data_IF_731503434102
#
_entry.id   IF_731503434102
#
_cell.length_a   1.000
_cell.length_b   1.000
_cell.length_c   1.000
_cell.angle_alpha   90.00
_cell.angle_beta   90.00
_cell.angle_gamma   90.00
#
_symmetry.space_group_name_H-M   'P 1'
#
loop_
_entity.id
_entity.type
_entity.pdbx_description
1 polymer ?
#
# COMPACT_ATOMS: atom_id res chain seq x y z
N UNK A 1 3.12 -32.59 57.97
CA UNK A 1 2.64 -31.27 57.22
C UNK A 1 3.31 -29.97 57.44
N UNK A 2 4.62 -29.75 57.63
CA UNK A 2 5.21 -28.52 57.45
C UNK A 2 6.37 -28.53 56.39
N UNK A 3 6.74 -29.90 55.56
CA UNK A 3 7.83 -29.93 54.73
C UNK A 3 7.38 -29.80 52.99
N UNK A 4 6.29 -29.50 53.28
CA UNK A 4 5.14 -29.04 51.66
C UNK A 4 5.18 -27.95 51.27
N UNK A 5 5.01 -27.25 52.30
CA UNK A 5 4.53 -26.14 51.98
C UNK A 5 5.93 -24.74 51.96
N UNK A 6 7.38 -25.54 52.50
CA UNK A 6 8.92 -24.75 52.21
C UNK A 6 9.03 -25.17 50.80
N UNK A 7 8.81 -26.09 49.92
CA UNK A 7 8.95 -26.51 48.11
C UNK A 7 8.57 -25.49 47.37
N UNK A 8 7.33 -25.00 47.88
CA UNK A 8 5.86 -24.14 47.50
C UNK A 8 6.66 -22.58 47.00
N UNK A 9 7.33 -22.28 48.09
CA UNK A 9 7.87 -21.06 48.12
C UNK A 9 9.36 -20.54 47.82
N UNK A 10 9.86 -21.48 46.64
CA UNK A 10 11.22 -21.74 46.34
C UNK A 10 10.88 -21.91 44.58
N UNK A 11 9.48 -22.03 44.71
CA UNK A 11 9.52 -22.12 42.97
C UNK A 11 9.32 -20.81 42.46
N UNK A 12 8.36 -20.23 43.51
CA UNK A 12 8.09 -18.77 42.59
C UNK A 12 8.77 -17.89 42.69
N UNK A 13 10.03 -18.07 43.52
CA UNK A 13 11.36 -17.11 43.85
C UNK A 13 12.49 -17.19 42.38
N UNK A 14 12.20 -18.69 41.76
CA UNK A 14 13.05 -18.41 40.81
C UNK A 14 12.43 -18.07 39.31
N UNK A 15 11.32 -17.86 39.41
CA UNK A 15 10.06 -17.24 37.99
C UNK A 15 10.45 -16.03 37.95
N UNK A 16 10.87 -15.22 38.79
CA UNK A 16 10.87 -13.67 38.80
C UNK A 16 12.52 -13.14 38.59
N UNK A 17 13.61 -14.28 38.66
CA UNK A 17 15.41 -13.61 38.21
C UNK A 17 14.99 -13.42 36.58
N UNK A 18 14.55 -13.71 35.38
CA UNK A 18 14.55 -13.94 34.17
C UNK A 18 14.16 -12.76 33.36
N UNK A 19 13.79 -11.31 34.21
CA UNK A 19 13.97 -10.45 33.62
C UNK A 19 14.54 -9.16 34.23
N UNK A 20 15.77 -9.15 35.20
CA UNK A 20 16.30 -8.30 35.21
C UNK A 20 17.59 -7.77 34.33
N UNK A 21 17.41 -8.32 32.87
CA UNK A 21 18.56 -7.56 32.37
C UNK A 21 17.73 -7.07 31.11
N UNK A 22 16.14 -6.67 31.09
CA UNK A 22 15.60 -5.76 30.15
C UNK A 22 15.51 -4.30 30.89
N UNK A 23 16.84 -3.28 29.55
CA UNK A 23 16.75 -2.34 29.84
C UNK A 23 15.76 -1.76 29.84
N UNK A 24 15.29 -0.79 30.83
CA UNK A 24 13.99 0.04 30.85
C UNK A 24 14.21 1.09 30.07
N UNK A 25 15.38 1.66 29.88
CA UNK A 25 15.39 2.65 28.49
C UNK A 25 14.83 2.09 27.32
N UNK A 26 15.70 0.65 26.72
CA UNK A 26 14.96 0.11 26.23
C UNK A 26 13.57 -0.28 25.73
N UNK A 27 12.83 -0.48 27.31
CA UNK A 27 11.71 -0.86 27.08
C UNK A 27 10.76 0.54 26.50
N UNK A 28 11.50 1.61 27.07
CA UNK A 28 10.54 2.94 27.32
C UNK A 28 10.68 3.77 25.74
N UNK A 29 11.98 3.67 24.99
CA UNK A 29 12.21 3.69 23.91
C UNK A 29 10.92 2.97 22.95
N UNK A 30 11.52 1.89 23.01
CA UNK A 30 10.56 1.04 21.86
C UNK A 30 8.80 1.13 21.99
N UNK A 31 7.99 1.43 23.48
CA UNK A 31 7.21 1.76 23.46
C UNK A 31 7.17 3.21 22.58
N UNK A 32 7.55 3.85 23.16
CA UNK A 32 7.66 5.52 22.50
C UNK A 32 8.12 5.45 21.00
N UNK A 33 9.05 5.07 20.16
CA UNK A 33 8.66 4.80 18.75
C UNK A 33 7.82 3.83 18.02
N UNK A 34 7.06 2.65 18.81
CA UNK A 34 5.82 2.24 18.25
C UNK A 34 4.49 3.15 18.60
N UNK A 35 4.33 3.83 19.43
CA UNK A 35 3.51 5.25 19.65
C UNK A 35 4.21 5.84 17.91
N UNK A 36 4.78 6.57 18.29
CA UNK A 36 5.34 7.85 17.01
C UNK A 36 5.18 7.14 15.98
N UNK A 37 5.36 6.17 15.51
CA UNK A 37 4.86 5.20 14.50
C UNK A 37 3.54 5.35 13.84
N UNK A 38 2.98 5.04 14.75
CA UNK A 38 1.24 5.17 15.27
C UNK A 38 0.42 6.67 15.30
N UNK A 39 1.41 7.43 15.43
CA UNK A 39 1.02 8.63 15.28
C UNK A 39 1.82 9.93 14.21
N UNK A 40 1.83 9.07 13.18
CA UNK A 40 2.48 9.81 12.22
C UNK A 40 1.55 11.13 11.61
N UNK A 41 2.01 12.12 11.33
CA UNK A 41 1.64 13.41 10.69
C UNK A 41 0.63 13.33 9.19
N UNK A 42 0.03 13.72 8.67
CA UNK A 42 0.00 13.44 7.09
C UNK A 42 1.38 14.22 6.32
N UNK A 43 1.96 14.99 7.23
CA UNK A 43 2.99 15.79 6.69
C UNK A 43 4.25 14.73 6.76
N UNK A 44 4.45 13.88 7.70
CA UNK A 44 5.64 12.68 8.09
C UNK A 44 5.17 12.04 6.92
N UNK A 45 3.53 11.47 6.69
CA UNK A 45 3.34 10.75 5.98
C UNK A 45 3.67 10.61 4.61
N UNK A 46 3.12 12.05 4.25
CA UNK A 46 4.04 12.43 2.91
C UNK A 46 5.09 12.51 2.26
N UNK A 47 5.97 13.47 3.60
CA UNK A 47 7.48 12.67 3.30
C UNK A 47 8.13 11.85 2.97
N UNK A 48 7.51 10.85 3.71
CA UNK A 48 8.35 9.25 3.56
C UNK A 48 7.75 8.58 2.50
N UNK A 49 6.31 9.18 1.89
CA UNK A 49 6.08 8.81 0.58
C UNK A 49 6.95 9.31 -0.91
N UNK A 50 7.35 10.56 -0.99
CA UNK A 50 7.89 11.26 -1.50
C UNK A 50 9.54 10.62 -1.90
N UNK A 51 10.28 10.19 -0.33
CA UNK A 51 11.64 9.66 -0.52
C UNK A 51 11.41 8.64 -1.23
N UNK A 52 10.49 7.71 -0.41
CA UNK A 52 10.25 6.41 -1.23
C UNK A 52 9.91 5.76 -2.76
N UNK A 53 9.46 6.87 -2.95
CA UNK A 53 8.81 6.92 -4.34
C UNK A 53 9.71 7.26 -5.29
N UNK A 54 10.21 8.39 -4.72
CA UNK A 54 12.05 9.00 -5.70
C UNK A 54 12.68 7.90 -5.32
N UNK A 55 12.95 7.21 -4.43
CA UNK A 55 14.33 6.09 -4.33
C UNK A 55 13.84 4.97 -5.35
N UNK A 56 12.96 4.04 -5.37
CA UNK A 56 12.04 3.13 -6.23
C UNK A 56 11.81 4.00 -7.91
N UNK A 57 11.71 4.69 -8.11
CA UNK A 57 11.83 6.04 -9.34
C UNK A 57 13.95 5.74 -9.65
N UNK A 58 14.31 5.85 -9.14
CA UNK A 58 15.65 5.71 -8.91
C UNK A 58 16.43 4.12 -9.82
N UNK A 59 15.82 3.16 -9.04
CA UNK A 59 15.91 1.80 -9.33
C UNK A 59 15.41 1.03 -10.45
N UNK A 60 13.73 1.88 -10.74
CA UNK A 60 13.13 1.66 -12.13
C UNK A 60 13.80 2.47 -12.89
N UNK A 61 13.60 1.26 -14.15
CA UNK A 61 13.66 2.44 -15.67
C UNK A 61 11.92 2.80 -15.87
N UNK A 62 11.99 4.21 -16.48
CA UNK A 62 11.08 4.89 -16.38
C UNK A 62 10.99 4.94 -17.74
N UNK A 63 8.91 4.86 -18.29
CA UNK A 63 8.98 5.22 -19.48
C UNK A 63 9.45 6.95 -20.03
N UNK A 64 10.09 6.71 -21.70
CA UNK A 64 10.36 8.08 -21.87
C UNK A 64 9.15 9.05 -22.00
N UNK A 65 8.91 10.28 -22.00
CA UNK A 65 7.91 11.13 -21.94
C UNK A 65 6.98 11.19 -23.33
N UNK A 66 7.87 10.53 -24.12
CA UNK A 66 7.32 10.31 -25.51
C UNK A 66 7.09 8.96 -25.95
N UNK A 67 7.53 8.08 -25.34
CA UNK A 67 6.72 6.54 -25.45
C UNK A 67 5.08 6.53 -25.36
N UNK A 68 4.92 5.48 -26.44
CA UNK A 68 3.40 5.22 -26.18
C UNK A 68 2.86 4.73 -24.72
N UNK A 69 3.34 4.08 -24.27
CA UNK A 69 3.29 3.91 -22.72
C UNK A 69 2.72 5.43 -22.26
N UNK A 70 3.57 6.07 -22.12
CA UNK A 70 3.98 7.51 -21.36
C UNK A 70 2.60 8.10 -21.81
N UNK A 71 2.24 8.52 -23.43
CA UNK A 71 0.96 9.03 -23.72
C UNK A 71 -0.09 8.22 -23.64
N UNK A 72 -0.16 7.19 -23.67
CA UNK A 72 -1.30 6.20 -23.19
C UNK A 72 -1.79 6.49 -21.44
N UNK A 73 -0.87 6.57 -21.07
CA UNK A 73 -0.91 6.75 -19.40
C UNK A 73 -1.48 8.69 -19.22
N UNK A 74 -0.56 9.43 -19.72
CA UNK A 74 -0.94 10.88 -19.69
C UNK A 74 -2.97 11.03 -20.32
N UNK A 75 -2.80 9.86 -20.92
CA UNK A 75 -4.58 10.09 -21.49
C UNK A 75 -5.72 9.69 -21.09
N UNK A 76 -5.26 8.54 -19.99
CA UNK A 76 -5.73 7.77 -19.07
C UNK A 76 -5.86 8.88 -17.59
N UNK A 77 -4.60 9.62 -17.09
CA UNK A 77 -4.68 10.59 -16.25
C UNK A 77 -5.48 11.32 -16.24
N UNK A 78 -5.28 11.71 -17.60
CA UNK A 78 -6.17 12.77 -18.03
C UNK A 78 -8.28 12.90 -17.85
N UNK A 79 -8.55 11.47 -18.06
CA UNK A 79 -9.90 10.71 -17.59
C UNK A 79 -10.31 11.07 -16.28
N UNK A 80 -8.89 10.79 -15.14
CA UNK A 80 -9.18 10.07 -13.74
C UNK A 80 -8.85 11.31 -13.34
N UNK A 81 -7.81 12.26 -13.61
CA UNK A 81 -7.56 13.36 -13.01
C UNK A 81 -6.62 13.28 -12.25
N UNK A 82 -6.16 14.58 -12.13
CA UNK A 82 -4.85 14.84 -11.20
C UNK A 82 -4.82 15.19 -9.56
N UNK A 83 -5.74 14.81 -8.78
CA UNK A 83 -6.38 15.47 -7.37
C UNK A 83 -6.52 14.13 -6.55
N UNK A 84 -6.21 13.75 -5.58
CA UNK A 84 -6.75 12.85 -4.95
C UNK A 84 -6.98 13.86 -3.40
N UNK A 85 -8.39 14.09 -2.68
CA UNK A 85 -8.69 14.73 -1.41
C UNK A 85 -7.82 15.73 -1.73
N UNK A 86 -7.53 16.78 -2.66
CA UNK A 86 -6.45 17.88 -2.37
C UNK A 86 -5.54 17.61 -2.22
N UNK A 87 -4.39 16.15 -2.75
CA UNK A 87 -3.09 16.01 -2.50
C UNK A 87 -3.28 15.56 -4.47
N UNK A 88 -1.90 17.27 -4.89
CA UNK A 88 -1.62 16.39 -6.36
C UNK A 88 -0.88 15.31 -6.73
N UNK A 89 -1.68 14.43 -7.81
CA UNK A 89 -1.34 13.17 -8.21
C UNK A 89 -0.13 13.23 -9.60
N UNK A 90 1.35 12.21 -9.43
CA UNK A 90 1.94 12.17 -9.97
C UNK A 90 2.22 10.91 -11.03
N UNK A 91 2.07 10.88 -12.03
CA UNK A 91 1.88 9.06 -12.65
C UNK A 91 3.24 9.58 -13.64
N UNK A 92 3.07 8.10 -13.28
CA UNK A 92 4.87 7.69 -14.15
C UNK A 92 4.39 5.97 -14.85
N UNK A 93 4.93 5.54 -15.45
CA UNK A 93 5.33 4.39 -16.23
C UNK A 93 6.69 3.29 -15.62
N UNK A 94 6.36 2.37 -15.35
CA UNK A 94 7.73 1.53 -14.47
C UNK A 94 7.70 0.55 -16.04
N UNK A 95 8.93 0.52 -17.03
CA UNK A 95 9.14 -0.58 -17.68
C UNK A 95 9.74 -1.97 -17.17
N UNK A 96 8.58 -2.78 -16.95
CA UNK A 96 9.52 -4.02 -17.04
C UNK A 96 7.73 -5.55 -17.15
N UNK A 97 7.91 -6.32 -16.98
CA UNK A 97 7.06 -7.54 -17.53
C UNK A 97 5.99 -7.54 -16.37
N UNK A 98 6.32 -7.26 -15.56
CA UNK A 98 5.22 -7.68 -13.78
C UNK A 98 3.93 -7.10 -14.48
N UNK A 99 2.93 -7.41 -14.04
CA UNK A 99 1.65 -6.97 -13.81
C UNK A 99 1.12 -6.17 -12.88
N UNK A 100 1.52 -5.25 -12.29
CA UNK A 100 0.91 -4.44 -11.51
C UNK A 100 1.01 -3.20 -11.14
N UNK A 101 0.49 -2.50 -10.68
CA UNK A 101 0.02 -0.88 -10.06
C UNK A 101 0.57 -0.68 -9.00
N UNK A 102 0.23 0.70 -8.33
CA UNK A 102 0.39 1.04 -6.85
C UNK A 102 0.45 2.52 -6.59
N UNK A 103 -0.12 3.13 -5.62
CA UNK A 103 0.10 4.22 -5.45
C UNK A 103 0.56 4.55 -3.72
N UNK A 104 1.52 5.44 -3.64
CA UNK A 104 1.73 6.07 -2.42
C UNK A 104 0.88 6.78 -1.42
N UNK A 105 0.77 7.26 -0.52
CA UNK A 105 0.35 8.32 0.51
C UNK A 105 0.20 10.12 -0.25
N UNK A 106 1.82 10.12 -1.01
CA UNK A 106 1.86 11.59 -1.83
C UNK A 106 1.01 11.65 -2.77
N UNK A 107 0.38 10.35 -3.43
CA UNK A 107 -0.17 11.06 -5.21
C UNK A 107 0.62 10.35 -6.15
N UNK A 108 2.09 9.59 -5.20
CA UNK A 108 2.61 9.24 -6.70
C UNK A 108 2.30 7.52 -7.09
N UNK A 109 1.59 7.44 -8.21
CA UNK A 109 0.76 6.62 -9.37
C UNK A 109 1.80 5.98 -10.13
N UNK A 110 2.32 4.70 -10.11
CA UNK A 110 3.04 4.00 -10.80
C UNK A 110 2.41 2.77 -11.28
N UNK A 111 2.05 2.83 -12.92
CA UNK A 111 1.33 1.37 -13.58
C UNK A 111 2.86 0.93 -14.23
N UNK A 112 3.01 -0.32 -14.02
CA UNK A 112 3.44 -1.24 -14.95
C UNK A 112 3.18 -1.82 -15.93
N UNK A 113 4.56 -1.51 -17.14
CA UNK A 113 4.14 -2.03 -18.77
C UNK A 113 3.29 -3.32 -19.03
N UNK A 114 3.60 -4.25 -18.39
CA UNK A 114 3.15 -5.63 -17.98
C UNK A 114 1.75 -5.45 -18.12
N UNK A 115 1.30 -4.76 -16.79
CA UNK A 115 -0.20 -4.20 -16.96
C UNK A 115 -0.81 -3.69 -18.07
N UNK A 116 -0.42 -2.67 -18.55
CA UNK A 116 -0.72 -1.84 -19.56
C UNK A 116 -0.93 -2.63 -20.95
N UNK A 117 0.08 -3.31 -21.14
CA UNK A 117 -0.09 -4.73 -22.40
C UNK A 117 -1.01 -5.73 -21.80
N UNK A 118 -1.34 -5.91 -20.72
CA UNK A 118 -2.47 -6.72 -20.52
C UNK A 118 -3.66 -5.99 -20.45
N UNK A 119 -4.04 -5.22 -20.49
CA UNK A 119 -5.58 -4.39 -19.93
C UNK A 119 -5.75 -3.33 -21.08
N UNK A 120 -6.50 -3.35 -21.35
CA UNK A 120 -7.23 -2.03 -22.24
C UNK A 120 -7.45 -0.73 -21.08
N UNK A 121 -7.35 0.55 -21.84
CA UNK A 121 -7.61 1.74 -20.86
C UNK A 121 -8.46 1.44 -20.47
N UNK A 122 -9.69 1.12 -20.03
CA UNK A 122 -11.05 1.46 -19.39
C UNK A 122 -10.92 -0.03 -18.08
N UNK A 123 -9.74 -0.46 -18.51
CA UNK A 123 -9.22 -1.67 -17.07
C UNK A 123 -8.20 -0.85 -16.46
N UNK A 124 -7.12 -0.53 -16.94
CA UNK A 124 -6.05 0.62 -16.64
C UNK A 124 -7.13 1.30 -15.22
N UNK A 125 -7.82 1.96 -16.65
CA UNK A 125 -8.43 3.59 -15.65
C UNK A 125 -9.06 2.86 -13.78
N UNK A 126 -9.78 1.65 -14.31
CA UNK A 126 -10.69 1.31 -13.04
C UNK A 126 -9.46 0.70 -11.96
N UNK A 127 -7.72 -0.05 -12.44
CA UNK A 127 -7.13 -0.16 -11.77
C UNK A 127 -6.49 1.23 -10.84
N UNK A 128 -6.21 2.15 -11.60
CA UNK A 128 -5.54 3.03 -11.14
C UNK A 128 -6.86 4.00 -10.19
N UNK A 129 -8.12 3.90 -10.19
CA UNK A 129 -9.35 4.64 -9.43
C UNK A 129 -9.26 3.63 -8.33
N UNK A 130 -8.81 2.04 -8.60
CA UNK A 130 -8.89 1.06 -6.89
C UNK A 130 -7.35 1.45 -6.30
N UNK A 131 -6.44 2.17 -7.01
CA UNK A 131 -5.11 2.53 -6.50
C UNK A 131 -5.33 3.86 -5.41
N UNK A 132 -6.18 4.36 -6.36
CA UNK A 132 -6.15 6.22 -5.20
C UNK A 132 -7.83 5.80 -4.19
N UNK A 133 -8.39 4.90 -4.89
CA UNK A 133 -8.79 4.76 -3.09
C UNK A 133 -8.05 4.16 -2.28
N UNK A 134 -7.10 3.35 -2.02
CA UNK A 134 -6.38 2.89 -1.04
C UNK A 134 -6.13 4.26 -0.31
N UNK A 135 -5.37 5.37 -1.09
CA UNK A 135 -4.94 6.51 -1.33
C UNK A 135 -5.80 7.26 -0.06
N UNK A 136 -7.20 7.44 -0.92
CA UNK A 136 -7.88 8.42 -0.33
C UNK A 136 -8.94 7.76 0.88
N UNK A 137 -9.11 6.96 1.23
CA UNK A 137 -9.01 6.37 1.87
C UNK A 137 -8.40 5.91 3.69
N UNK A 138 -6.98 6.24 3.42
CA UNK A 138 -5.89 6.30 3.83
C UNK A 138 -5.75 4.70 4.33
N UNK A 139 -5.63 3.86 3.81
CA UNK A 139 -5.32 2.27 3.62
C UNK A 139 -3.82 2.43 3.47
N UNK A 140 -3.10 3.00 2.71
CA UNK A 140 -1.47 3.06 2.18
C UNK A 140 -0.71 3.84 3.37
N UNK A 141 -1.76 5.07 4.29
CA UNK A 141 -1.45 5.95 5.54
C UNK A 141 -1.15 4.76 6.68
N UNK A 142 -1.89 4.11 7.02
CA UNK A 142 -2.58 3.04 7.78
C UNK A 142 -0.94 1.51 7.40
N UNK A 143 -1.26 1.13 6.43
CA UNK A 143 -0.07 0.17 5.71
C UNK A 143 1.49 0.90 6.26
N UNK A 144 1.89 2.12 6.29
CA UNK A 144 2.97 2.39 6.53
C UNK A 144 2.98 2.50 8.19
N UNK A 145 2.05 3.07 8.72
CA UNK A 145 2.39 2.89 10.03
C UNK A 145 2.26 1.69 10.87
N UNK A 146 2.24 1.03 10.34
CA UNK A 146 1.87 -0.78 10.65
C UNK A 146 3.81 -0.92 10.02
N UNK A 147 3.93 -1.15 8.80
CA UNK A 147 5.24 -0.96 8.40
C UNK A 147 6.71 -0.37 9.35
N UNK A 148 6.46 0.94 9.60
CA UNK A 148 7.38 1.40 10.84
C UNK A 148 6.46 0.99 12.09
N UNK A 149 5.77 0.78 12.75
CA UNK A 149 5.75 -0.13 13.74
C UNK A 149 6.66 -1.11 13.97
N UNK A 150 6.55 -2.11 13.06
CA UNK A 150 7.17 -3.52 12.92
C UNK A 150 8.98 -3.04 13.08
N UNK A 151 9.30 -2.02 12.53
CA UNK A 151 10.65 -1.99 12.53
C UNK A 151 11.37 -0.66 13.38
N UNK A 152 10.31 -0.34 14.35
CA UNK A 152 10.48 0.73 15.22
C UNK A 152 11.99 0.75 16.49
N UNK A 153 12.08 -0.73 16.41
CA UNK A 153 13.37 -1.20 16.75
C UNK A 153 14.67 -1.12 15.87
N UNK A 154 14.88 -0.31 14.72
CA UNK A 154 15.22 -0.31 14.08
C UNK A 154 15.78 1.20 13.27
N UNK A 155 14.29 2.05 13.98
CA UNK A 155 14.76 3.28 13.26
C UNK A 155 14.59 4.75 14.42
N UNK A 156 15.38 3.67 15.49
CA UNK A 156 15.89 4.63 17.34
C UNK A 156 16.91 5.07 16.88
N UNK A 157 16.77 6.28 16.10
CA UNK A 157 17.59 7.64 16.53
C UNK A 157 17.01 8.67 16.03
N UNK A 158 16.04 9.50 16.28
CA UNK A 158 15.43 10.91 16.13
C UNK A 158 16.30 11.62 16.04
N UNK A 159 16.98 11.50 14.83
CA UNK A 159 18.25 12.74 14.61
C UNK A 159 17.16 14.34 14.19
N UNK A 160 18.12 14.89 14.07
CA UNK A 160 17.67 16.59 14.04
C UNK A 160 16.57 16.79 13.36
N UNK A 161 16.86 15.41 11.89
CA UNK A 161 16.12 15.80 11.11
C UNK A 161 14.62 15.14 10.63
N UNK A 162 13.92 15.04 11.80
CA UNK A 162 12.57 14.01 11.99
C UNK A 162 12.76 12.44 11.57
N UNK A 163 11.52 11.93 11.40
CA UNK A 163 11.33 10.10 11.00
C UNK A 163 12.22 10.01 9.73
N UNK A 164 11.79 11.22 8.50
CA UNK A 164 12.76 10.78 7.13
C UNK A 164 13.93 11.28 7.22
N UNK A 165 14.36 12.13 8.20
CA UNK A 165 16.28 12.09 8.05
C UNK A 165 16.69 11.04 8.82
N UNK A 166 16.22 9.78 9.51
CA UNK A 166 16.73 8.97 10.27
C UNK A 166 16.67 7.82 9.35
N UNK A 167 15.62 7.63 8.32
CA UNK A 167 16.37 6.37 7.32
C UNK A 167 17.18 6.49 6.00
N UNK A 168 17.77 5.84 5.79
CA UNK A 168 18.93 5.93 4.71
C UNK A 168 17.91 5.39 3.38
N UNK A 169 18.75 6.00 2.38
CA UNK A 169 18.11 5.44 1.23
C UNK A 169 17.45 4.13 0.77
N UNK A 170 18.54 3.39 1.06
CA UNK A 170 18.12 1.67 1.18
C UNK A 170 16.76 1.52 2.20
N UNK A 171 16.83 2.02 3.25
CA UNK A 171 15.60 1.70 3.88
C UNK A 171 14.26 2.41 3.41
N UNK A 172 14.63 3.46 2.65
CA UNK A 172 13.17 4.34 2.06
C UNK A 172 13.06 3.17 1.21
N UNK A 173 13.81 2.54 -0.03
CA UNK A 173 13.37 2.02 -0.84
C UNK A 173 12.72 0.48 -0.44
N UNK A 174 12.92 -0.13 0.51
CA UNK A 174 12.56 -0.93 1.44
C UNK A 174 11.19 -0.74 1.94
N UNK A 175 11.19 0.44 2.41
CA UNK A 175 9.78 0.63 3.21
C UNK A 175 8.52 0.52 1.59
N UNK A 176 9.35 1.48 0.63
CA UNK A 176 8.47 1.74 -0.82
C UNK A 176 7.96 0.11 -1.10
N UNK A 177 9.21 -0.68 -1.57
CA UNK A 177 8.76 -2.05 -1.53
C UNK A 177 7.90 -2.98 -0.82
N UNK A 178 7.71 -2.30 0.53
CA UNK A 178 7.16 -2.92 1.50
C UNK A 178 5.50 -2.91 1.55
N UNK A 179 5.31 -1.55 1.20
CA UNK A 179 4.14 -0.78 0.91
C UNK A 179 3.53 -1.47 -0.57
N UNK A 180 4.18 -0.95 -1.45
CA UNK A 180 3.79 -1.97 -2.83
C UNK A 180 3.13 -3.14 -2.64
N UNK A 181 4.05 -3.95 -1.84
CA UNK A 181 3.65 -5.42 -1.24
C UNK A 181 2.56 -5.61 -0.31
N UNK A 182 1.89 -4.60 -0.11
CA UNK A 182 1.45 -4.12 1.40
C UNK A 182 -0.22 -5.21 1.11
N UNK A 183 -0.55 -6.48 1.74
CA UNK A 183 -1.97 -6.45 1.54
C UNK A 183 -2.83 -6.33 2.76
N UNK A 184 -3.89 -5.46 1.89
CA UNK A 184 -4.75 -5.14 2.20
C UNK A 184 -5.92 -6.36 2.86
N UNK A 185 -6.72 -5.93 3.53
CA UNK A 185 -7.56 -6.46 4.53
C UNK A 185 -9.49 -6.75 3.15
N UNK A 186 -10.23 -7.76 3.04
CA UNK A 186 -11.03 -7.66 2.45
C UNK A 186 -11.86 -6.38 2.39
N UNK A 187 -11.95 -5.94 3.42
CA UNK A 187 -13.08 -5.15 3.62
C UNK A 187 -12.18 -3.76 2.84
N UNK A 188 -10.77 -3.48 3.19
CA UNK A 188 -10.12 -2.34 2.74
C UNK A 188 -10.17 -2.67 1.41
N UNK A 189 -9.84 -3.78 0.57
CA UNK A 189 -10.34 -3.90 -1.02
C UNK A 189 -11.49 -3.46 -1.61
N UNK A 190 -12.88 -4.10 -0.66
CA UNK A 190 -14.27 -3.58 -0.90
C UNK A 190 -14.44 -2.49 -0.96
N UNK A 191 -13.56 -1.48 -0.10
CA UNK A 191 -13.89 0.24 0.09
C UNK A 191 -13.18 0.69 -1.20
N UNK A 192 -12.16 -0.03 -1.43
CA UNK A 192 -11.15 0.73 -2.58
C UNK A 192 -12.17 0.35 -4.18
N UNK A 193 -12.46 -0.80 -4.40
CA UNK A 193 -13.57 -1.21 -5.39
C UNK A 193 -14.97 -0.31 -5.48
N UNK A 194 -15.38 0.25 -4.41
CA UNK A 194 -16.45 1.00 -4.40
C UNK A 194 -16.11 2.69 -4.62
N UNK A 195 -14.89 3.01 -4.14
CA UNK A 195 -14.10 4.59 -4.52
C UNK A 195 -13.70 4.46 -5.94
N UNK A 196 -13.08 3.51 -6.73
CA UNK A 196 -12.76 3.13 -8.01
C UNK A 196 -14.39 3.59 -8.48
N UNK A 197 -15.17 2.61 -8.87
CA UNK A 197 -16.69 2.78 -9.21
C UNK A 197 -17.27 4.36 -9.04
N UNK A 198 -17.28 4.47 -7.84
CA UNK A 198 -17.73 6.14 -8.02
C UNK A 198 -17.08 6.60 -8.60
N UNK A 199 -15.77 6.73 -8.61
CA UNK A 199 -14.69 7.86 -9.27
C UNK A 199 -14.75 7.70 -10.75
N UNK A 200 -14.98 6.31 -11.23
CA UNK A 200 -15.31 6.73 -12.80
C UNK A 200 -16.53 6.78 -13.29
N UNK A 201 -17.78 6.47 -12.61
CA UNK A 201 -18.83 6.67 -12.72
C UNK A 201 -19.04 8.69 -12.76
N UNK A 202 -18.61 9.14 -11.51
CA UNK A 202 -18.07 10.66 -11.49
C UNK A 202 -17.55 11.44 -13.04
N UNK A 203 -16.52 10.76 -13.14
CA UNK A 203 -15.90 11.15 -14.57
C UNK A 203 -16.37 10.68 -15.98
N UNK A 204 -17.80 10.19 -15.73
CA UNK A 204 -18.38 9.39 -17.03
C UNK A 204 -17.62 8.40 -17.55
N UNK A 205 -16.86 7.54 -16.95
CA UNK A 205 -16.23 6.18 -17.54
C UNK A 205 -16.96 5.05 -16.66
N UNK A 206 -17.09 4.07 -17.87
CA UNK A 206 -17.81 2.77 -17.89
C UNK A 206 -16.99 2.20 -17.11
N UNK A 207 -17.85 1.67 -15.35
CA UNK A 207 -17.10 1.08 -14.61
C UNK A 207 -16.83 -0.67 -14.71
N UNK A 208 -17.40 -0.99 -16.08
CA UNK A 208 -17.25 -2.59 -16.73
C UNK A 208 -15.77 -2.93 -16.54
N UNK A 209 -14.75 -2.03 -16.55
CA UNK A 209 -12.90 -2.01 -16.49
C UNK A 209 -13.05 -2.35 -14.76
N UNK A 210 -13.48 -2.89 -14.16
CA UNK A 210 -13.00 -2.51 -12.97
C UNK A 210 -13.34 -4.62 -12.40
N UNK A 211 -14.64 -4.42 -13.31
CA UNK A 211 -14.78 -6.19 -13.03
C UNK A 211 -14.09 -7.00 -14.30
N UNK A 212 -13.98 -6.17 -15.21
CA UNK A 212 -13.11 -7.43 -16.09
C UNK A 212 -11.79 -7.43 -15.72
N UNK A 213 -10.79 -6.13 -15.18
CA UNK A 213 -9.54 -6.25 -15.05
C UNK A 213 -9.42 -7.66 -13.50
N UNK A 214 -10.43 -7.54 -12.81
CA UNK A 214 -10.39 -8.34 -11.74
C UNK A 214 -10.35 -9.93 -12.79
N UNK A 215 -11.08 -10.37 -13.59
CA UNK A 215 -11.65 -11.64 -14.22
C UNK A 215 -9.61 -11.90 -15.20
N UNK A 216 -9.44 -11.14 -15.41
CA UNK A 216 -7.90 -10.83 -16.51
C UNK A 216 -6.90 -11.16 -15.51
N UNK A 217 -7.09 -11.09 -14.49
CA UNK A 217 -6.18 -11.13 -12.69
C UNK A 217 -5.89 -11.84 -12.70
N UNK A 218 -7.77 -12.78 -12.56
CA UNK A 218 -7.93 -14.49 -12.23
C UNK A 218 -7.16 -15.42 -12.77
N UNK A 219 -7.73 -15.27 -13.74
CA UNK A 219 -6.74 -16.27 -15.47
C UNK A 219 -5.39 -16.27 -15.01
N UNK A 220 -4.71 -14.84 -14.81
CA UNK A 220 -2.88 -15.28 -14.44
C UNK A 220 -2.81 -15.67 -13.63
N UNK A 221 -3.17 -15.86 -12.25
CA UNK A 221 -2.89 -16.60 -10.88
C UNK A 221 -2.57 -18.16 -11.41
N UNK A 222 -2.88 -18.87 -12.54
CA UNK A 222 -2.63 -20.16 -13.02
C UNK A 222 -1.66 -20.19 -13.85
N UNK A 223 -1.06 -19.23 -14.07
CA UNK A 223 0.30 -19.13 -14.98
C UNK A 223 1.84 -18.71 -14.12
N UNK A 224 1.80 -18.27 -12.69
CA UNK A 224 2.82 -17.69 -11.88
C UNK A 224 4.01 -16.88 -12.23
N UNK A 225 3.44 -15.28 -11.83
CA UNK A 225 4.39 -14.23 -10.94
C UNK A 225 3.67 -14.05 -10.33
N UNK A 226 4.92 -13.30 -9.64
CA UNK A 226 4.12 -11.96 -8.85
C UNK A 226 2.98 -11.07 -9.51
N UNK A 227 1.99 -10.79 -8.99
CA UNK A 227 1.00 -10.08 -9.52
C UNK A 227 0.34 -9.15 -8.61
N UNK A 228 -0.16 -7.87 -9.03
CA UNK A 228 -1.00 -7.43 -8.25
C UNK A 228 -2.20 -8.12 -7.48
N UNK A 229 -2.73 -9.13 -7.87
CA UNK A 229 -3.18 -10.36 -6.61
C UNK A 229 -2.20 -10.67 -5.08
N UNK A 230 -1.36 -11.21 -5.48
CA UNK A 230 -0.44 -11.35 -4.10
C UNK A 230 -0.82 -9.97 -2.99
N UNK A 231 -0.88 -8.74 -3.45
CA UNK A 231 -1.39 -7.55 -2.89
C UNK A 231 -2.92 -7.56 -2.28
N UNK A 232 -3.28 -7.75 -3.82
CA UNK A 232 -4.64 -7.65 -4.12
C UNK A 232 -5.70 -8.60 -4.53
N UNK A 233 -5.69 -9.61 -2.94
CA UNK A 233 -6.89 -10.70 -3.95
C UNK A 233 -7.88 -10.25 -4.85
N UNK A 234 -7.67 -10.59 -6.18
CA UNK A 234 -8.94 -10.54 -7.33
C UNK A 234 -9.69 -11.91 -6.67
N UNK A 235 -10.99 -11.48 -6.67
CA UNK A 235 -12.12 -12.68 -6.70
C UNK A 235 -13.61 -12.78 -7.13
N UNK A 236 -13.99 -13.05 -8.05
CA UNK A 236 -14.98 -13.69 -8.52
C UNK A 236 -15.96 -12.60 -8.15
N UNK A 237 -15.85 -12.85 -6.67
CA UNK A 237 -16.92 -12.25 -5.74
C UNK A 237 -16.83 -10.83 -5.72
N UNK A 238 -15.57 -10.54 -6.03
CA UNK A 238 -15.23 -9.01 -6.30
C UNK A 238 -15.51 -8.55 -8.03
N UNK A 239 -15.79 -9.16 -8.70
CA UNK A 239 -16.21 -8.97 -10.40
C UNK A 239 -17.83 -8.45 -9.62
N UNK A 240 -18.13 -9.76 -9.54
CA UNK A 240 -20.01 -9.50 -8.92
C UNK A 240 -20.19 -8.75 -8.36
N UNK A 241 -19.92 -8.47 -7.52
CA UNK A 241 -20.28 -6.66 -6.59
C UNK A 241 -20.61 -5.91 -7.37
N UNK A 242 -19.10 -5.50 -8.58
CA UNK A 242 -19.15 -4.74 -9.07
C UNK A 242 -20.52 -4.67 -10.36
N UNK A 243 -20.79 -6.19 -10.81
CA UNK A 243 -21.72 -6.05 -11.62
C UNK A 243 -22.77 -5.84 -11.06
N UNK A 244 -23.08 -6.41 -10.24
CA UNK A 244 -24.17 -5.99 -8.89
C UNK A 244 -24.33 -4.35 -9.13
N UNK A 245 -23.55 -3.66 -8.78
CA UNK A 245 -23.75 -2.20 -8.85
C UNK A 245 -24.08 -1.37 -10.09
N UNK A 246 -23.46 -2.08 -10.81
CA UNK A 246 -23.87 -1.34 -12.61
C UNK A 246 -25.31 -1.96 -12.82
N UNK A 247 -25.63 -3.12 -12.39
CA UNK A 247 -27.26 -3.58 -12.59
C UNK A 247 -28.28 -2.36 -11.74
N UNK A 248 -27.92 -2.34 -10.58
CA UNK A 248 -28.49 -1.36 -9.62
C UNK A 248 -28.72 -0.07 -10.43
N UNK A 249 -27.56 0.75 -11.12
CA UNK A 249 -27.32 1.65 -11.22
C UNK A 249 -28.01 1.40 -13.31
N UNK A 250 -28.32 0.98 -13.21
CA UNK A 250 -29.14 0.58 -15.22
C UNK A 250 -28.10 0.76 -15.81
N UNK A 251 -26.52 -0.07 -15.81
CA UNK A 251 -25.75 0.43 -16.56
C UNK A 251 -25.39 -1.51 -16.93
N UNK A 252 -25.48 -1.34 -18.12
CA UNK A 252 -25.08 -2.69 -19.18
C UNK A 252 -23.77 -2.83 -19.82
#
# INVERSE_FOLDING_TARGET
>A
MKIRQALLALGVAAALTGCQNMDSNGLLSSGAEAFQAYSLSDAQVKALSDESCKEMDSKATLAPANSAYRQRLDKIASALGDNINGQPVNYNVYITKDVNAFAMANGCIRVYSGLMDMMNDNEVEAVIGHEMGHVALGHVKRGMQVALGTNAVRVAAASAGGIVGSLSQSQLGDLGEKLVNAQFSQRQEAEADDYSYDLLRKRGINPSGLATSFEKLAQQEAGRQSTMFDDHPASEARAQHIRDRMAADGIN
#
